data_IF_474126646168
#
_entry.id   IF_474126646168
#
_cell.length_a   1.000
_cell.length_b   1.000
_cell.length_c   1.000
_cell.angle_alpha   90.00
_cell.angle_beta   90.00
_cell.angle_gamma   90.00
#
_symmetry.space_group_name_H-M   'P 1'
#
loop_
_entity.id
_entity.type
_entity.pdbx_description
1 polymer ?
#
# COMPACT_ATOMS: atom_id res chain seq x y z
N UNK A 1 20.13 -4.29 -6.76
CA UNK A 1 19.57 -3.63 -5.37
C UNK A 1 18.91 -2.21 -6.16
N UNK A 2 17.82 -1.60 -6.19
CA UNK A 2 17.19 -0.27 -6.14
C UNK A 2 18.17 0.53 -5.19
N UNK A 3 18.56 1.35 -5.68
CA UNK A 3 18.80 2.78 -5.79
C UNK A 3 18.66 4.18 -5.76
N UNK A 4 18.99 5.01 -4.19
CA UNK A 4 17.76 6.15 -4.45
C UNK A 4 19.07 7.58 -4.33
N UNK A 5 18.85 8.76 -5.01
CA UNK A 5 19.62 10.01 -4.95
C UNK A 5 19.31 10.37 -3.82
N UNK A 6 17.83 10.99 -3.65
CA UNK A 6 17.58 11.93 -2.23
C UNK A 6 15.87 10.89 -1.55
N UNK A 7 15.84 10.84 -0.68
CA UNK A 7 14.14 10.76 -0.05
C UNK A 7 13.68 11.93 0.60
N UNK A 8 12.87 11.75 0.35
CA UNK A 8 11.59 12.93 1.45
C UNK A 8 10.62 12.20 1.72
N UNK A 9 9.84 13.08 2.81
CA UNK A 9 8.98 12.62 3.84
C UNK A 9 8.01 13.87 3.36
N UNK A 10 6.72 13.93 2.56
CA UNK A 10 6.20 14.96 3.04
C UNK A 10 5.37 14.89 3.92
N UNK A 11 4.76 16.21 4.27
CA UNK A 11 3.44 16.21 5.24
C UNK A 11 2.00 16.49 4.32
N UNK A 12 2.02 16.70 3.63
CA UNK A 12 0.82 17.48 2.67
C UNK A 12 1.03 16.54 1.32
N UNK A 13 -0.17 15.94 1.25
CA UNK A 13 -0.28 15.24 -0.04
C UNK A 13 0.09 15.04 -1.21
N UNK A 14 -0.54 16.73 -1.40
CA UNK A 14 -0.44 17.94 -2.69
C UNK A 14 0.61 17.70 -2.96
N UNK A 15 2.00 18.09 -2.05
CA UNK A 15 3.20 18.10 -2.13
C UNK A 15 4.31 17.07 -2.37
N UNK A 16 3.81 15.33 -1.90
CA UNK A 16 4.08 14.28 -2.26
C UNK A 16 3.97 14.43 -3.96
N UNK A 17 2.43 14.82 -3.95
CA UNK A 17 2.15 14.84 -5.58
C UNK A 17 3.54 15.18 -6.76
N UNK A 18 3.38 16.47 -6.17
CA UNK A 18 4.22 17.77 -6.91
C UNK A 18 5.16 17.02 -7.33
N UNK A 19 6.22 16.29 -5.88
CA UNK A 19 7.58 16.13 -6.45
C UNK A 19 7.34 14.41 -6.93
N UNK A 20 6.37 13.74 -6.80
CA UNK A 20 6.50 12.80 -7.70
C UNK A 20 6.30 13.19 -9.69
N UNK A 21 6.12 14.31 -9.98
CA UNK A 21 5.15 14.55 -11.28
C UNK A 21 6.81 15.28 -11.58
N UNK A 22 7.63 15.97 -10.61
CA UNK A 22 8.29 16.52 -10.92
C UNK A 22 9.87 16.03 -12.09
N UNK A 23 9.75 14.85 -11.76
CA UNK A 23 11.00 13.97 -12.52
C UNK A 23 10.25 12.36 -12.94
N UNK A 24 10.38 12.06 -13.98
CA UNK A 24 10.22 10.90 -14.20
C UNK A 24 10.58 9.56 -13.75
N UNK A 25 11.47 9.56 -13.01
CA UNK A 25 12.63 8.77 -12.13
C UNK A 25 11.93 8.90 -10.75
N UNK A 26 11.21 9.66 -10.08
CA UNK A 26 10.63 9.58 -9.04
C UNK A 26 9.94 8.45 -8.62
N UNK A 27 9.68 8.15 -7.45
CA UNK A 27 9.06 6.80 -6.98
C UNK A 27 8.50 7.13 -5.44
N UNK A 28 7.15 6.81 -5.17
CA UNK A 28 6.34 6.40 -3.71
C UNK A 28 7.04 5.06 -3.74
N UNK A 29 7.61 5.19 -2.53
CA UNK A 29 8.15 4.13 -1.14
C UNK A 29 6.75 3.14 -1.01
N UNK A 30 6.39 2.27 -1.75
CA UNK A 30 5.30 1.78 -1.28
C UNK A 30 5.78 0.15 -1.01
N UNK A 31 5.88 0.07 0.46
CA UNK A 31 6.66 -1.18 1.07
C UNK A 31 7.98 -1.83 0.86
N UNK A 32 8.33 -1.27 -0.18
CA UNK A 32 9.48 -1.44 -0.88
C UNK A 32 10.27 -3.09 -1.38
N UNK A 33 9.26 -4.04 -1.01
CA UNK A 33 8.96 -5.80 -1.85
C UNK A 33 9.56 -5.57 -2.93
N UNK A 34 8.74 -5.14 -4.26
CA UNK A 34 9.05 -5.16 -5.21
C UNK A 34 10.33 -4.58 -6.11
N UNK A 35 10.18 -2.91 -4.83
CA UNK A 35 11.28 -2.43 -5.18
C UNK A 35 13.00 -2.68 -5.27
N UNK A 36 12.83 -4.37 -4.36
CA UNK A 36 14.50 -4.51 -3.69
C UNK A 36 14.49 -5.62 -4.56
N UNK A 37 13.59 -6.20 -5.15
CA UNK A 37 13.51 -7.44 -6.23
C UNK A 37 13.97 -6.53 -7.81
N UNK A 38 14.21 -5.31 -7.79
CA UNK A 38 15.01 -4.93 -9.21
C UNK A 38 16.29 -4.16 -8.50
N UNK A 39 16.20 -3.53 -10.02
CA UNK A 39 17.82 -2.29 -9.73
C UNK A 39 17.37 -0.89 -10.58
N UNK A 40 15.96 -0.90 -10.04
CA UNK A 40 15.69 0.37 -10.64
C UNK A 40 16.74 1.77 -10.02
N UNK A 41 17.39 2.63 -10.55
CA UNK A 41 18.03 3.96 -10.45
C UNK A 41 16.63 4.92 -10.15
N UNK A 42 16.33 5.45 -8.64
CA UNK A 42 15.70 6.39 -8.49
C UNK A 42 16.63 7.76 -7.96
N UNK A 43 15.83 8.72 -8.73
CA UNK A 43 15.77 10.38 -8.10
C UNK A 43 15.87 10.17 -7.08
N UNK A 44 13.98 11.16 -6.88
CA UNK A 44 13.52 11.33 -5.29
C UNK A 44 13.36 10.32 -4.99
N UNK A 45 12.82 10.05 -3.86
CA UNK A 45 11.96 8.61 -2.92
C UNK A 45 10.97 8.91 -2.29
N UNK A 46 10.11 8.75 -2.47
CA UNK A 46 8.88 9.82 -1.55
C UNK A 46 8.33 8.68 -0.75
N UNK A 47 8.53 9.12 0.59
CA UNK A 47 7.78 8.16 2.01
C UNK A 47 6.80 9.12 2.26
N UNK A 48 5.52 8.16 2.14
CA UNK A 48 4.31 8.78 2.57
C UNK A 48 4.34 8.45 3.74
N UNK A 49 4.77 7.83 4.79
CA UNK A 49 4.61 7.61 6.13
C UNK A 49 4.04 8.73 7.07
N UNK A 50 4.07 10.21 6.97
CA UNK A 50 3.69 11.49 7.48
C UNK A 50 2.79 11.32 7.12
N UNK A 51 2.03 11.07 6.25
CA UNK A 51 0.71 11.80 5.70
C UNK A 51 -0.40 10.82 6.65
N UNK A 52 -0.23 10.02 7.32
CA UNK A 52 -1.24 9.41 8.42
C UNK A 52 -2.64 8.89 7.04
N UNK A 53 -1.99 7.70 6.16
CA UNK A 53 -2.50 7.67 4.93
C UNK A 53 -3.19 5.83 5.37
N UNK A 54 -2.65 5.40 6.61
CA UNK A 54 -2.58 4.04 7.44
C UNK A 54 -3.73 4.46 8.16
N UNK A 55 -4.93 3.29 7.53
CA UNK A 55 -6.56 3.35 8.53
C UNK A 55 -7.40 2.58 7.56
N UNK A 56 -8.27 2.02 8.85
CA UNK A 56 -9.18 1.41 8.35
C UNK A 56 -10.78 1.84 9.12
N UNK A 57 -11.82 2.36 8.77
CA UNK A 57 -13.06 3.67 8.71
C UNK A 57 -14.39 3.47 8.41
N UNK A 58 -15.30 2.99 9.26
CA UNK A 58 -16.54 2.87 8.30
C UNK A 58 -16.75 4.60 8.48
N UNK A 59 -17.50 4.73 7.50
CA UNK A 59 -17.80 6.12 6.81
C UNK A 59 -18.99 6.42 5.93
N UNK A 60 -20.06 6.56 6.30
CA UNK A 60 -21.41 6.10 5.14
C UNK A 60 -22.07 5.38 4.57
N UNK A 61 -21.31 4.72 5.28
CA UNK A 61 -22.39 2.67 4.80
C UNK A 61 -20.96 1.95 4.14
N UNK A 62 -20.07 3.11 4.13
CA UNK A 62 -18.53 2.28 3.56
C UNK A 62 -17.35 1.97 4.44
N UNK A 63 -16.52 1.26 4.01
CA UNK A 63 -15.59 0.76 4.23
C UNK A 63 -14.29 1.65 3.93
N UNK A 64 -13.78 2.59 4.37
CA UNK A 64 -12.33 3.73 3.71
C UNK A 64 -11.22 2.77 4.37
N UNK A 65 -10.27 2.49 3.61
CA UNK A 65 -8.85 1.45 3.90
C UNK A 65 -8.12 2.90 3.12
N UNK A 66 -6.94 2.96 3.78
CA UNK A 66 -5.91 4.09 3.41
C UNK A 66 -4.83 3.30 3.01
N UNK A 67 -4.41 4.30 1.69
CA UNK A 67 -3.91 3.43 1.34
C UNK A 67 -2.29 2.68 1.73
N UNK A 68 -2.03 3.38 2.89
CA UNK A 68 -0.63 2.80 3.35
C UNK A 68 -0.78 1.82 4.61
N UNK A 69 -2.25 1.20 4.72
CA UNK A 69 -2.44 0.39 5.58
C UNK A 69 -1.98 -0.91 5.16
N UNK A 70 -0.94 -1.60 5.78
CA UNK A 70 -0.29 -2.66 5.83
C UNK A 70 -1.33 -4.09 5.26
N UNK A 71 -0.99 -5.27 4.44
CA UNK A 71 -1.52 -6.36 5.16
C UNK A 71 -1.99 -6.83 6.26
N UNK A 72 -1.04 -7.00 6.69
CA UNK A 72 -1.26 -7.24 8.38
C UNK A 72 -2.24 -6.81 8.94
N UNK A 73 -2.26 -5.29 9.28
CA UNK A 73 -3.77 -4.44 9.47
C UNK A 73 -5.11 -5.17 8.91
N UNK A 74 -5.12 -5.13 7.70
CA UNK A 74 -6.19 -5.88 6.58
C UNK A 74 -6.49 -7.17 7.57
N UNK A 75 -5.23 -7.84 7.65
CA UNK A 75 -5.48 -9.45 7.69
C UNK A 75 -6.20 -9.43 9.76
N UNK A 76 -5.82 -8.48 10.52
CA UNK A 76 -6.22 -8.62 11.58
C UNK A 76 -7.38 -7.61 12.13
N UNK A 77 -8.00 -6.99 11.55
CA UNK A 77 -8.51 -5.88 11.72
C UNK A 77 -10.21 -6.21 11.63
N UNK A 78 -10.55 -6.36 12.95
CA UNK A 78 -12.08 -6.75 13.71
C UNK A 78 -13.20 -6.46 12.63
N UNK A 79 -13.33 -5.13 12.41
CA UNK A 79 -14.17 -4.49 11.20
C UNK A 79 -14.85 -5.25 9.83
N UNK A 80 -13.11 -5.49 9.54
CA UNK A 80 -12.82 -6.05 8.00
C UNK A 80 -13.51 -7.97 8.75
N UNK A 81 -12.81 -8.71 9.44
CA UNK A 81 -13.12 -9.67 10.02
C UNK A 81 -14.75 -10.20 10.01
N UNK A 82 -15.51 -8.91 10.28
CA UNK A 82 -16.97 -8.91 10.32
C UNK A 82 -17.52 -8.64 9.64
N UNK A 83 -16.89 -8.05 8.81
CA UNK A 83 -17.37 -7.72 7.27
C UNK A 83 -17.96 -8.73 5.98
N UNK A 84 -18.70 -8.80 5.00
CA UNK A 84 -18.30 -9.35 4.25
C UNK A 84 -17.95 -10.97 3.98
N UNK A 85 -18.32 -11.67 5.28
CA UNK A 85 -17.42 -12.65 5.38
C UNK A 85 -15.84 -13.16 5.30
N UNK A 86 -15.52 -11.80 5.79
CA UNK A 86 -13.92 -11.57 6.16
C UNK A 86 -13.02 -11.80 4.66
N UNK A 87 -13.27 -11.41 3.84
CA UNK A 87 -13.30 -12.00 2.09
C UNK A 87 -11.72 -10.94 1.99
N UNK A 88 -11.25 -9.90 2.50
CA UNK A 88 -10.72 -9.00 2.89
C UNK A 88 -9.21 -9.79 3.88
N UNK A 89 -9.53 -10.02 5.09
CA UNK A 89 -8.78 -10.78 5.61
C UNK A 89 -8.30 -12.64 5.12
N UNK A 90 -8.97 -13.03 4.68
CA UNK A 90 -8.97 -14.04 3.73
C UNK A 90 -7.80 -14.18 2.49
N UNK A 91 -8.32 -12.98 1.98
CA UNK A 91 -7.49 -13.04 0.41
C UNK A 91 -5.46 -12.50 0.78
N UNK A 92 -5.79 -11.94 2.01
CA UNK A 92 -4.05 -11.86 2.29
C UNK A 92 -3.29 -12.41 3.04
N UNK A 93 -4.55 -13.07 4.07
CA UNK A 93 -3.53 -14.25 5.09
C UNK A 93 -2.25 -15.44 4.86
N UNK A 94 -2.54 -15.47 3.54
CA UNK A 94 -1.72 -16.55 2.85
C UNK A 94 -0.61 -16.23 2.38
N UNK A 95 -0.86 -14.44 2.14
CA UNK A 95 0.47 -14.33 1.73
C UNK A 95 1.90 -14.26 2.37
N UNK A 96 2.53 -14.81 1.73
CA UNK A 96 4.19 -15.21 2.38
C UNK A 96 3.73 -14.86 3.95
N UNK A 97 4.21 -14.45 4.85
CA UNK A 97 4.60 -14.43 6.25
C UNK A 97 4.41 -12.95 6.46
N UNK A 98 4.02 -13.56 7.93
CA UNK A 98 3.86 -12.23 8.93
C UNK A 98 4.57 -10.49 8.75
N UNK A 99 5.68 -10.68 8.47
CA UNK A 99 6.83 -9.74 8.44
C UNK A 99 6.76 -9.07 7.04
N UNK A 100 6.46 -9.44 5.97
CA UNK A 100 6.32 -9.38 4.63
C UNK A 100 5.27 -8.64 4.94
N UNK A 101 3.72 -9.13 5.29
CA UNK A 101 2.29 -8.71 5.44
C UNK A 101 2.30 -7.11 5.81
N UNK A 102 3.27 -6.58 6.97
CA UNK A 102 3.93 -5.77 7.40
C UNK A 102 4.35 -4.54 7.07
N UNK A 103 5.00 -5.25 5.89
CA UNK A 103 5.85 -4.29 4.84
C UNK A 103 5.14 -3.91 3.65
N UNK A 104 4.04 -4.89 3.34
CA UNK A 104 3.54 -4.29 2.14
C UNK A 104 2.35 -3.87 2.14
N UNK A 105 2.14 -2.81 1.35
CA UNK A 105 0.71 -2.03 1.41
C UNK A 105 -0.35 -1.89 0.92
N UNK A 106 -1.82 -1.76 1.23
CA UNK A 106 -2.58 -1.96 -0.14
C UNK A 106 -2.80 -1.24 -0.98
N UNK A 107 -2.51 0.33 -0.81
CA UNK A 107 -2.26 0.94 -2.51
C UNK A 107 -0.99 0.68 -2.83
N UNK A 108 0.05 -0.09 -2.71
CA UNK A 108 0.67 -0.50 -3.36
C UNK A 108 0.46 -1.75 -4.62
N UNK A 109 -0.46 -2.35 -3.13
CA UNK A 109 -0.50 -3.32 -4.59
C UNK A 109 -1.77 -3.56 -5.54
N UNK A 110 -2.36 -2.34 -5.30
CA UNK A 110 -3.57 -1.59 -6.04
C UNK A 110 -2.71 -0.91 -7.68
N UNK A 111 -1.90 -0.22 -6.65
CA UNK A 111 -1.08 0.71 -7.45
C UNK A 111 -0.28 -0.27 -8.59
N UNK A 112 0.68 -1.06 -8.21
CA UNK A 112 1.21 -2.10 -9.05
C UNK A 112 0.74 -2.67 -9.72
N UNK A 113 -0.57 -3.36 -9.70
CA UNK A 113 -1.46 -4.17 -10.52
C UNK A 113 -0.94 -5.47 -11.27
N UNK A 114 -0.31 -6.52 -9.43
CA UNK A 114 0.23 -7.52 -9.91
C UNK A 114 -1.03 -8.44 -10.73
N UNK A 115 -0.81 -9.13 -11.68
CA UNK A 115 -1.93 -10.35 -12.02
C UNK A 115 -1.96 -11.25 -10.87
N UNK A 116 -0.61 -11.97 -10.00
CA UNK A 116 -1.38 -12.12 -8.80
C UNK A 116 -1.88 -12.05 -7.56
N UNK A 117 -2.03 -10.91 -7.52
CA UNK A 117 -2.42 -10.12 -6.22
C UNK A 117 -3.96 -10.88 -5.86
N UNK A 118 -4.14 -11.39 -4.57
CA UNK A 118 -5.22 -12.08 -4.57
C UNK A 118 -6.21 -10.90 -3.64
N UNK A 119 -5.39 -10.07 -3.30
CA UNK A 119 -5.81 -8.93 -2.75
C UNK A 119 -7.05 -7.87 -3.82
N UNK A 120 -6.24 -8.11 -4.83
CA UNK A 120 -6.75 -7.05 -6.08
C UNK A 120 -8.43 -7.76 -6.88
N UNK A 121 -8.42 -9.35 -6.42
CA UNK A 121 -9.49 -10.18 -6.86
C UNK A 121 -10.64 -9.80 -5.79
N UNK A 122 -10.55 -9.87 -4.68
CA UNK A 122 -10.96 -9.66 -3.28
C UNK A 122 -11.50 -7.93 -3.49
N UNK A 123 -10.94 -7.36 -3.75
CA UNK A 123 -11.67 -6.00 -3.54
C UNK A 123 -12.51 -5.61 -4.81
N UNK A 124 -12.11 -6.61 -6.09
CA UNK A 124 -13.41 -6.16 -7.29
C UNK A 124 -14.64 -7.02 -7.06
N UNK A 125 -14.52 -7.82 -6.13
CA UNK A 125 -15.29 -8.74 -5.31
C UNK A 125 -16.56 -7.96 -4.81
N UNK A 126 -16.01 -6.62 -3.96
CA UNK A 126 -16.73 -5.96 -3.41
C UNK A 126 -17.44 -4.53 -4.00
N UNK A 127 -18.01 -4.63 -4.59
CA UNK A 127 -18.30 -3.23 -5.73
C UNK A 127 -19.77 -3.02 -5.03
#
# INVERSE_FOLDING_TARGET
MFTLSDLVQPEKLETAYQILLDKKNNAILGGCAFLKMGSKRIGTAIDLSNLNLSYIKETNGFIEIGAMTSLRDLEIHALLNNSFNGVLPKSVRNIIGVQFRNSVTVGASVYAKYGFSDLITALLALE
#
